data_IF_968060468438
#
_entry.id   IF_968060468438
#
_cell.length_a   1.000
_cell.length_b   1.000
_cell.length_c   1.000
_cell.angle_alpha   90.00
_cell.angle_beta   90.00
_cell.angle_gamma   90.00
#
_symmetry.space_group_name_H-M   'P 1'
#
loop_
_entity.id
_entity.type
_entity.pdbx_description
1 polymer ?
#
# COMPACT_ATOMS: atom_id res chain seq x y z
N UNK A 1 7.34 -5.33 -10.51
CA UNK A 1 7.20 -3.98 -9.57
C UNK A 1 6.38 -2.57 -10.21
N UNK A 2 6.46 -2.65 -11.68
CA UNK A 2 5.90 -1.32 -12.11
C UNK A 2 4.68 -1.93 -12.28
N UNK A 3 4.22 -2.95 -12.54
CA UNK A 3 2.42 -3.20 -12.71
C UNK A 3 1.95 -3.09 -11.24
N UNK A 4 2.55 -3.97 -10.16
CA UNK A 4 2.57 -4.23 -8.70
C UNK A 4 2.05 -2.23 -8.30
N UNK A 5 2.90 -1.88 -8.58
CA UNK A 5 2.84 -0.34 -8.04
C UNK A 5 1.41 0.24 -8.78
N UNK A 6 1.19 0.16 -9.93
CA UNK A 6 0.55 0.97 -10.75
C UNK A 6 -1.42 0.10 -10.34
N UNK A 7 -1.24 -1.04 -10.01
CA UNK A 7 -2.48 -1.68 -10.17
C UNK A 7 -2.81 -1.71 -8.39
N UNK A 8 -1.45 -1.39 -7.29
CA UNK A 8 -1.59 -1.35 -5.95
C UNK A 8 -2.22 0.33 -5.91
N UNK A 9 -1.61 1.39 -6.59
CA UNK A 9 -2.25 2.72 -6.64
C UNK A 9 -3.53 2.80 -7.23
N UNK A 10 -3.98 1.97 -7.67
CA UNK A 10 -5.61 2.32 -8.71
C UNK A 10 -6.47 1.56 -7.55
N UNK A 11 -6.03 0.96 -6.54
CA UNK A 11 -6.93 -0.20 -5.78
C UNK A 11 -6.86 0.47 -4.12
N UNK A 12 -6.10 1.80 -4.28
CA UNK A 12 -6.13 1.99 -2.80
C UNK A 12 -7.43 3.04 -2.20
N UNK A 13 -8.16 2.54 -1.25
CA UNK A 13 -9.48 3.43 -0.91
C UNK A 13 -9.27 4.75 -0.60
N UNK A 14 -8.13 5.13 0.35
CA UNK A 14 -8.29 6.60 0.08
C UNK A 14 -7.97 7.80 -0.87
N UNK A 15 -7.86 7.09 -1.83
CA UNK A 15 -7.99 7.97 -3.34
C UNK A 15 -8.95 8.07 -3.60
N UNK A 16 -10.02 6.35 -3.73
CA UNK A 16 -10.91 6.81 -4.63
C UNK A 16 -12.60 7.28 -3.24
N UNK A 17 -11.78 7.48 -2.16
CA UNK A 17 -13.04 8.40 -1.37
C UNK A 17 -12.89 9.96 -1.67
N UNK A 18 -11.71 10.42 -2.02
CA UNK A 18 -11.73 11.94 -2.50
C UNK A 18 -12.24 11.99 -3.75
N UNK A 19 -12.38 11.58 -4.66
CA UNK A 19 -13.11 11.08 -5.96
C UNK A 19 -14.31 11.32 -5.47
N UNK A 20 -14.81 10.81 -4.53
CA UNK A 20 -16.64 10.66 -4.39
C UNK A 20 -16.94 11.93 -3.66
N UNK A 21 -15.51 12.91 -3.02
CA UNK A 21 -16.10 13.80 -2.52
C UNK A 21 -16.38 15.23 -3.63
N UNK A 22 -15.66 14.91 -5.03
CA UNK A 22 -16.19 15.85 -6.05
C UNK A 22 -17.70 16.32 -6.49
N UNK A 23 -17.85 17.22 -7.16
CA UNK A 23 -19.10 17.86 -7.38
C UNK A 23 -19.54 17.18 -8.71
N UNK A 24 -18.48 17.22 -9.54
CA UNK A 24 -18.46 16.91 -10.67
C UNK A 24 -17.50 15.68 -11.87
N UNK A 25 -18.05 14.92 -12.57
CA UNK A 25 -17.28 14.17 -12.86
C UNK A 25 -15.93 14.60 -14.12
N UNK A 26 -16.40 15.95 -14.22
CA UNK A 26 -15.56 16.75 -15.27
C UNK A 26 -14.51 17.11 -14.40
N UNK A 27 -14.42 17.38 -13.04
CA UNK A 27 -13.66 17.75 -12.25
C UNK A 27 -12.53 16.92 -11.79
N UNK A 28 -13.52 15.79 -11.34
CA UNK A 28 -13.02 14.81 -11.14
C UNK A 28 -11.31 14.12 -12.03
N UNK A 29 -12.10 14.62 -13.57
CA UNK A 29 -10.67 13.97 -14.83
C UNK A 29 -9.90 15.26 -14.10
N UNK A 30 -10.33 16.65 -14.28
CA UNK A 30 -9.07 17.48 -14.06
C UNK A 30 -8.39 17.40 -12.99
N UNK A 31 -8.80 17.03 -11.67
CA UNK A 31 -7.81 16.79 -10.21
C UNK A 31 -6.93 15.46 -11.09
N UNK A 32 -7.39 14.17 -11.26
CA UNK A 32 -6.47 13.36 -11.78
C UNK A 32 -5.49 13.55 -12.95
N UNK A 33 -5.71 14.17 -13.93
CA UNK A 33 -4.43 15.12 -15.05
C UNK A 33 -3.75 15.86 -14.02
N UNK A 34 -4.47 16.88 -13.40
CA UNK A 34 -3.19 17.38 -12.48
C UNK A 34 -2.48 16.28 -11.27
N UNK A 35 -3.05 15.76 -10.74
CA UNK A 35 -2.11 14.99 -10.16
C UNK A 35 -1.28 13.58 -10.76
N UNK A 36 -1.77 12.87 -11.88
CA UNK A 36 -0.58 12.97 -12.38
C UNK A 36 0.32 13.63 -13.29
N UNK A 37 0.42 14.83 -13.51
CA UNK A 37 1.04 15.61 -14.32
C UNK A 37 2.24 15.78 -12.98
N UNK A 38 1.46 16.12 -11.51
CA UNK A 38 2.24 16.35 -10.68
C UNK A 38 3.20 15.33 -10.35
N UNK A 39 2.73 14.02 -10.30
CA UNK A 39 3.99 12.72 -10.12
C UNK A 39 4.54 12.72 -10.77
N UNK A 40 4.42 12.99 -12.69
CA UNK A 40 5.37 12.89 -14.00
C UNK A 40 6.56 13.64 -12.99
N UNK A 41 6.13 14.90 -13.11
CA UNK A 41 7.14 15.84 -12.87
C UNK A 41 8.21 15.56 -11.62
N UNK A 42 7.34 15.73 -10.50
CA UNK A 42 8.16 14.37 -9.52
C UNK A 42 9.35 13.70 -10.11
N UNK A 43 9.08 12.75 -11.04
CA UNK A 43 9.29 11.66 -10.64
C UNK A 43 11.05 11.98 -11.91
N UNK A 44 10.79 13.01 -12.54
CA UNK A 44 11.22 13.21 -13.59
C UNK A 44 12.84 14.01 -12.93
N UNK A 45 12.29 14.57 -11.73
CA UNK A 45 12.95 15.86 -10.96
C UNK A 45 14.04 14.89 -9.79
N UNK A 46 12.81 13.49 -9.55
CA UNK A 46 13.68 12.64 -8.56
C UNK A 46 15.05 12.09 -9.64
N UNK A 47 14.81 11.76 -11.21
CA UNK A 47 15.72 11.29 -11.73
C UNK A 47 16.65 12.12 -11.39
N UNK A 48 16.89 13.40 -12.09
CA UNK A 48 17.70 14.56 -12.35
C UNK A 48 18.50 15.09 -11.03
N UNK A 49 17.84 14.66 -9.68
CA UNK A 49 18.70 14.61 -8.09
C UNK A 49 19.64 13.22 -8.48
N UNK A 50 19.17 11.94 -8.96
CA UNK A 50 19.82 10.55 -8.76
C UNK A 50 21.16 10.57 -9.37
N UNK A 51 20.61 11.33 -11.01
CA UNK A 51 21.78 11.73 -11.77
C UNK A 51 23.30 13.09 -11.34
N UNK A 52 22.54 13.96 -10.75
CA UNK A 52 23.10 15.09 -10.01
C UNK A 52 24.25 14.53 -8.95
N UNK A 53 23.68 13.66 -8.10
CA UNK A 53 24.60 13.33 -7.00
C UNK A 53 25.16 12.18 -7.82
N UNK A 54 25.34 11.01 -8.46
CA UNK A 54 26.46 11.10 -9.58
C UNK A 54 27.42 11.39 -9.88
N UNK A 55 27.31 12.40 -10.56
CA UNK A 55 28.51 13.17 -11.32
C UNK A 55 29.01 14.01 -10.19
N UNK A 56 28.20 14.81 -9.23
CA UNK A 56 28.94 15.51 -8.13
C UNK A 56 29.46 14.74 -7.20
N UNK A 57 29.68 12.93 -7.48
CA UNK A 57 30.59 11.79 -6.30
C UNK A 57 29.63 11.88 -5.02
N UNK A 58 28.30 12.18 -4.54
CA UNK A 58 28.20 12.70 -3.61
C UNK A 58 27.04 11.52 -3.43
N UNK A 59 26.82 10.22 -4.05
CA UNK A 59 26.23 9.36 -4.17
C UNK A 59 26.79 8.52 -2.73
N UNK A 60 26.14 8.07 -1.73
CA UNK A 60 26.08 7.10 -0.61
C UNK A 60 25.89 6.01 -1.17
N UNK A 61 27.08 4.68 -1.13
CA UNK A 61 27.17 3.41 -2.03
C UNK A 61 25.96 2.60 -0.99
N UNK A 62 26.11 2.87 0.42
CA UNK A 62 25.23 2.46 1.06
C UNK A 62 24.03 2.41 1.50
N UNK A 63 23.46 3.69 0.97
CA UNK A 63 21.98 3.96 1.08
C UNK A 63 21.51 5.18 -0.34
N UNK A 64 20.63 4.71 -0.86
CA UNK A 64 20.21 5.39 -2.36
C UNK A 64 19.41 6.44 -1.64
N UNK A 65 18.41 6.62 -0.60
CA UNK A 65 17.70 7.14 0.14
C UNK A 65 18.41 8.63 0.36
N UNK A 66 19.50 8.99 0.78
CA UNK A 66 20.30 9.85 0.63
C UNK A 66 20.65 10.68 0.16
N UNK A 67 20.91 10.23 -1.21
CA UNK A 67 21.02 11.10 -2.46
C UNK A 67 20.42 12.41 -2.11
N UNK A 68 19.48 13.01 -1.90
CA UNK A 68 18.53 14.21 -2.07
C UNK A 68 19.32 15.55 -0.93
N UNK A 69 18.98 14.92 0.23
CA UNK A 69 19.93 15.81 1.27
C UNK A 69 21.67 15.80 0.97
N UNK A 70 22.35 14.47 0.17
CA UNK A 70 23.69 14.46 0.14
C UNK A 70 24.23 15.60 -1.04
N UNK A 71 23.47 15.40 -1.41
CA UNK A 71 23.61 16.83 -3.05
C UNK A 71 22.91 17.67 -2.42
N UNK A 72 22.28 18.03 -1.28
CA UNK A 72 21.78 19.66 -0.76
C UNK A 72 23.19 20.06 -0.04
N UNK A 73 23.97 19.07 1.08
CA UNK A 73 25.03 18.86 1.73
C UNK A 73 26.18 19.43 0.30
N UNK A 74 25.89 19.05 -0.90
CA UNK A 74 27.63 19.52 -1.58
C UNK A 74 27.39 21.37 -2.08
N UNK A 75 26.32 21.91 -1.58
CA UNK A 75 25.68 23.08 -2.11
C UNK A 75 25.93 23.86 -0.68
N UNK A 76 25.75 23.28 0.58
CA UNK A 76 25.82 23.66 1.97
C UNK A 76 25.52 22.98 2.64
N UNK A 77 25.77 23.30 4.17
CA UNK A 77 25.27 23.00 5.12
C UNK A 77 23.72 23.86 5.56
N UNK A 78 23.51 24.93 5.28
CA UNK A 78 22.38 25.38 5.33
C UNK A 78 21.16 24.81 4.63
N UNK A 79 21.92 24.35 2.72
CA UNK A 79 20.82 23.98 2.07
C UNK A 79 20.22 22.23 2.34
N UNK A 80 21.34 21.59 3.09
CA UNK A 80 21.26 20.60 3.55
C UNK A 80 20.09 20.67 4.83
N UNK A 81 20.54 21.18 5.80
CA UNK A 81 19.72 21.47 7.20
C UNK A 81 17.92 22.03 7.02
N UNK A 82 17.80 22.91 5.59
CA UNK A 82 16.89 23.16 5.23
C UNK A 82 15.83 21.87 4.95
N UNK A 83 16.72 21.27 4.00
CA UNK A 83 15.79 20.42 2.75
C UNK A 83 15.58 18.78 3.71
N UNK A 84 16.47 18.97 4.67
CA UNK A 84 16.44 17.33 5.86
C UNK A 84 15.19 17.98 6.52
N UNK A 85 14.75 19.45 7.10
CA UNK A 85 13.86 19.89 7.78
C UNK A 85 12.81 19.86 7.11
N UNK A 86 12.52 19.98 6.00
CA UNK A 86 11.07 19.84 5.25
C UNK A 86 10.81 18.08 4.92
N UNK A 87 11.98 17.69 4.51
CA UNK A 87 11.74 15.97 4.24
C UNK A 87 11.09 15.66 5.44
N UNK A 88 11.89 15.73 6.63
CA UNK A 88 11.23 15.66 8.28
C UNK A 88 9.63 16.03 8.46
N UNK A 89 9.94 16.83 8.08
CA UNK A 89 8.29 17.62 8.37
C UNK A 89 7.16 16.81 7.53
N UNK A 90 7.34 16.75 6.38
CA UNK A 90 6.36 15.92 5.34
C UNK A 90 6.53 13.91 5.39
N UNK A 91 7.47 13.85 5.92
CA UNK A 91 7.43 12.47 6.24
C UNK A 91 6.29 12.17 7.61
N UNK A 92 6.32 13.38 8.70
CA UNK A 92 5.80 13.23 10.18
C UNK A 92 4.21 13.99 9.49
N UNK A 93 3.87 14.48 8.76
CA UNK A 93 2.59 15.11 8.51
C UNK A 93 1.72 13.97 7.43
N UNK A 94 2.82 13.23 6.52
CA UNK A 94 2.33 11.93 5.82
C UNK A 94 2.09 10.86 6.78
N UNK A 95 2.75 10.39 7.40
CA UNK A 95 2.82 9.43 8.54
C UNK A 95 1.85 9.64 9.76
N UNK A 96 1.31 10.35 10.07
CA UNK A 96 0.08 11.11 10.79
C UNK A 96 -1.07 11.23 10.49
N UNK A 97 -1.27 11.32 9.15
CA UNK A 97 -2.59 11.24 8.52
C UNK A 97 -2.73 9.53 7.80
N UNK A 98 -1.80 8.67 7.64
CA UNK A 98 -2.04 7.50 7.41
C UNK A 98 -2.58 6.88 8.78
N UNK A 99 -1.80 6.94 9.90
CA UNK A 99 -2.21 6.43 11.20
C UNK A 99 -3.52 6.78 11.73
N UNK A 100 -4.39 8.47 11.52
CA UNK A 100 -5.37 8.76 11.81
C UNK A 100 -6.49 7.86 11.09
N UNK A 101 -5.88 8.11 9.65
CA UNK A 101 -6.83 7.08 8.79
C UNK A 101 -7.17 5.75 9.15
N UNK A 102 -5.86 5.12 9.22
CA UNK A 102 -6.32 3.57 9.61
C UNK A 102 -6.51 3.49 11.14
N UNK A 103 -6.45 4.26 12.19
CA UNK A 103 -7.35 4.42 13.42
C UNK A 103 -9.23 4.81 13.30
N UNK A 104 -9.34 5.74 12.27
CA UNK A 104 -10.72 5.55 11.93
C UNK A 104 -11.25 4.39 11.05
N UNK A 105 -10.66 3.94 10.34
CA UNK A 105 -11.33 2.73 9.61
C UNK A 105 -11.10 1.62 10.84
N UNK A 106 -10.37 1.18 11.97
CA UNK A 106 -10.40 0.08 12.74
C UNK A 106 -11.49 1.02 13.73
N UNK A 107 -11.84 1.91 14.04
CA UNK A 107 -12.80 2.27 15.67
C UNK A 107 -13.98 2.23 14.83
N UNK A 108 -14.30 2.64 13.54
CA UNK A 108 -15.50 3.03 12.52
C UNK A 108 -15.87 1.25 11.82
N UNK A 109 -15.40 0.86 11.28
CA UNK A 109 -15.17 -0.41 10.41
C UNK A 109 -15.32 -1.66 10.82
N UNK A 110 -14.24 -2.06 11.86
CA UNK A 110 -13.94 -2.83 12.75
C UNK A 110 -14.55 -3.34 14.00
N UNK A 111 -14.57 -1.41 14.74
CA UNK A 111 -15.18 -2.57 16.47
C UNK A 111 -16.56 -1.91 16.13
N UNK A 112 -16.69 -0.39 15.19
CA UNK A 112 -18.42 -0.40 15.25
C UNK A 112 -19.86 -1.15 15.01
N UNK A 113 -18.82 -1.07 12.99
CA UNK A 113 -19.46 -1.68 12.13
C UNK A 113 -19.50 -3.45 12.32
N UNK A 114 -18.36 -4.13 12.38
CA UNK A 114 -18.01 -5.40 12.26
C UNK A 114 -18.55 -6.44 13.68
N UNK A 115 -17.70 -5.55 14.85
CA UNK A 115 -18.10 -5.77 15.91
C UNK A 115 -19.41 -5.58 16.81
N UNK A 116 -19.85 -4.53 16.01
CA UNK A 116 -21.48 -4.21 16.77
C UNK A 116 -21.41 -3.31 17.96
N UNK A 117 -20.11 -3.07 18.45
CA UNK A 117 -20.34 -2.67 19.72
C UNK A 117 -21.05 -0.95 19.57
N UNK A 118 -22.38 -1.20 20.86
CA UNK A 118 -22.85 0.23 20.76
C UNK A 118 -21.98 1.06 21.62
N UNK A 119 -21.25 2.16 21.25
CA UNK A 119 -19.98 3.01 21.69
C UNK A 119 -20.80 4.20 21.10
N UNK A 120 -20.76 4.94 22.47
CA UNK A 120 -20.75 6.12 22.79
C UNK A 120 -20.11 7.34 21.78
N UNK A 121 -19.57 8.43 21.34
CA UNK A 121 -19.06 9.12 20.61
C UNK A 121 -17.59 8.92 21.60
N UNK A 122 -17.68 9.66 23.06
CA UNK A 122 -16.49 9.64 23.45
C UNK A 122 -15.67 8.11 23.89
N UNK A 123 -16.49 7.07 23.77
CA UNK A 123 -16.06 5.66 23.78
C UNK A 123 -15.50 5.66 22.31
N UNK A 124 -15.86 5.96 20.90
CA UNK A 124 -15.39 5.99 19.56
C UNK A 124 -14.20 6.85 19.41
N UNK A 125 -14.33 8.25 20.05
CA UNK A 125 -12.91 8.47 19.96
C UNK A 125 -11.43 8.10 20.82
N UNK A 126 -12.22 7.53 22.41
CA UNK A 126 -11.14 6.83 22.45
C UNK A 126 -10.46 5.80 22.12
N UNK A 127 -11.44 4.86 21.56
CA UNK A 127 -10.99 3.85 20.73
C UNK A 127 -10.20 4.47 19.63
N UNK A 128 -10.36 5.14 19.02
CA UNK A 128 -9.53 5.84 17.85
C UNK A 128 -8.00 6.13 18.31
N UNK A 129 -7.98 6.84 19.53
CA UNK A 129 -6.69 7.20 19.96
C UNK A 129 -5.98 6.03 20.21
N UNK A 130 -6.42 4.81 20.83
CA UNK A 130 -5.45 3.84 20.95
C UNK A 130 -5.44 2.89 19.87
N UNK A 131 -6.26 2.95 18.60
CA UNK A 131 -6.03 2.51 17.55
C UNK A 131 -4.67 3.18 17.04
N UNK A 132 -4.77 4.16 17.00
CA UNK A 132 -3.90 5.03 16.44
C UNK A 132 -2.44 4.98 17.05
N UNK A 133 -2.35 4.81 18.48
CA UNK A 133 -1.11 4.29 18.87
C UNK A 133 -0.73 2.72 18.81
N UNK A 134 -1.47 1.89 18.78
CA UNK A 134 -1.29 0.55 18.34
C UNK A 134 -1.29 0.48 17.15
N UNK A 135 -1.22 0.92 16.04
CA UNK A 135 -0.99 0.90 14.45
C UNK A 135 0.07 1.99 14.21
N UNK A 136 0.95 3.22 15.33
CA UNK A 136 2.10 3.72 15.24
C UNK A 136 3.19 3.04 15.95
N UNK A 137 2.90 2.07 16.95
CA UNK A 137 3.78 1.38 17.91
C UNK A 137 4.29 -0.12 16.96
N UNK A 138 3.15 -0.65 16.26
CA UNK A 138 3.56 -1.90 15.40
C UNK A 138 4.36 -1.48 13.98
N UNK A 139 4.03 0.14 13.28
CA UNK A 139 4.55 0.43 12.32
C UNK A 139 6.15 0.73 12.53
N UNK A 140 6.62 1.50 14.08
CA UNK A 140 7.55 1.61 14.54
C UNK A 140 8.45 0.03 14.53
N UNK A 141 7.50 -0.51 15.19
CA UNK A 141 8.25 -2.23 15.32
C UNK A 141 8.49 -3.06 13.84
N UNK A 142 7.89 -3.03 13.06
CA UNK A 142 8.39 -3.18 11.55
C UNK A 142 9.18 -2.56 10.79
N UNK A 143 9.31 -0.99 11.17
CA UNK A 143 10.28 -0.18 10.49
C UNK A 143 11.82 -0.84 10.95
N UNK A 144 11.88 -0.83 12.16
CA UNK A 144 12.98 -1.24 13.24
C UNK A 144 13.80 -2.77 12.36
N UNK A 145 12.81 -3.59 12.42
CA UNK A 145 12.84 -4.87 12.16
C UNK A 145 13.14 -5.45 10.91
N UNK A 146 13.00 -3.99 9.73
CA UNK A 146 13.11 -4.16 8.15
C UNK A 146 14.15 -2.82 7.91
N UNK A 147 15.35 -2.12 9.01
CA UNK A 147 16.20 -1.11 8.56
C UNK A 147 17.28 -1.43 8.00
N UNK A 148 17.71 -2.80 7.56
CA UNK A 148 18.55 -2.95 6.41
C UNK A 148 17.93 -3.13 5.36
N UNK A 149 16.80 -3.41 4.88
CA UNK A 149 15.97 -3.50 3.13
C UNK A 149 16.03 -1.53 2.60
N UNK A 150 16.35 -2.00 0.96
CA UNK A 150 15.72 -0.60 0.78
C UNK A 150 14.32 -0.47 0.97
N UNK A 151 13.93 1.03 0.85
CA UNK A 151 12.65 1.79 1.11
C UNK A 151 12.16 1.19 -0.20
N UNK A 152 12.73 1.33 -1.67
CA UNK A 152 11.51 1.39 -2.54
C UNK A 152 11.30 -0.32 -2.51
N UNK A 153 12.17 -1.25 -2.48
CA UNK A 153 11.94 -2.77 -2.04
C UNK A 153 10.35 -3.03 -1.31
N UNK A 154 10.68 -2.68 -0.37
CA UNK A 154 9.74 -2.07 0.83
C UNK A 154 8.47 -1.70 0.42
N UNK A 155 8.12 -0.73 -0.08
CA UNK A 155 7.27 -0.14 -1.03
C UNK A 155 6.80 -1.03 -1.99
N UNK A 156 7.57 -1.74 -2.91
CA UNK A 156 6.90 -2.55 -3.29
C UNK A 156 6.42 -3.77 -3.34
N UNK A 157 6.81 -4.09 -1.91
CA UNK A 157 6.19 -5.39 -1.28
C UNK A 157 4.69 -4.79 -0.93
N UNK A 158 4.58 -3.62 -0.78
CA UNK A 158 3.48 -3.03 0.43
C UNK A 158 2.25 -3.10 -0.81
N UNK A 159 2.82 -2.38 -1.86
CA UNK A 159 1.81 -2.67 -3.14
C UNK A 159 1.70 -3.67 -3.44
N UNK A 160 2.38 -4.88 -3.72
CA UNK A 160 2.05 -5.92 -4.44
C UNK A 160 1.01 -6.51 -3.33
N UNK A 161 0.93 -6.60 -2.35
CA UNK A 161 -0.10 -6.95 -1.15
C UNK A 161 -1.34 -5.99 -1.30
N UNK A 162 -1.58 -5.33 -1.34
CA UNK A 162 -2.22 -4.15 -1.96
C UNK A 162 -3.45 -4.34 -3.36
N UNK A 163 -2.46 -4.67 -4.54
CA UNK A 163 -2.97 -5.04 -5.46
C UNK A 163 -3.46 -6.83 -5.07
N UNK A 164 -2.56 -7.20 -4.88
CA UNK A 164 -3.70 -8.32 -4.76
C UNK A 164 -5.05 -8.56 -3.77
N UNK A 165 -5.06 -7.83 -2.99
CA UNK A 165 -6.12 -8.12 -2.08
C UNK A 165 -7.43 -6.77 -2.36
N UNK A 166 -7.12 -5.86 -2.95
CA UNK A 166 -8.01 -4.99 -2.67
C UNK A 166 -8.15 -4.65 -4.71
N UNK A 167 -7.50 -5.18 -5.43
CA UNK A 167 -8.00 -4.64 -6.89
C UNK A 167 -8.75 -5.36 -7.52
N UNK A 168 -8.73 -6.80 -7.18
CA UNK A 168 -9.57 -7.93 -8.03
C UNK A 168 -11.16 -7.52 -7.21
N UNK A 169 -11.00 -7.12 -5.73
CA UNK A 169 -12.73 -6.95 -5.39
C UNK A 169 -13.18 -5.86 -5.62
N UNK A 170 -11.96 -4.61 -5.93
CA UNK A 170 -12.88 -3.37 -6.53
C UNK A 170 -13.48 -3.68 -8.03
N UNK A 171 -12.48 -4.26 -8.79
CA UNK A 171 -12.75 -4.33 -9.93
C UNK A 171 -14.15 -5.57 -10.71
N UNK A 172 -14.40 -6.31 -9.63
CA UNK A 172 -15.24 -7.50 -9.95
C UNK A 172 -16.56 -6.86 -9.24
N UNK A 173 -16.31 -6.20 -8.17
CA UNK A 173 -17.99 -5.25 -7.82
C UNK A 173 -18.26 -4.15 -8.64
N UNK A 174 -17.46 -3.20 -9.36
CA UNK A 174 -17.66 -2.55 -10.43
C UNK A 174 -18.29 -3.61 -11.70
N UNK A 175 -17.70 -4.40 -12.73
CA UNK A 175 -17.88 -4.89 -13.94
C UNK A 175 -18.44 -6.03 -13.84
N UNK A 176 -18.74 -6.35 -12.60
CA UNK A 176 -18.76 -8.38 -12.28
C UNK A 176 -20.72 -8.43 -12.00
N UNK A 177 -21.77 -8.65 -12.19
CA UNK A 177 -23.15 -8.55 -11.57
C UNK A 177 -23.11 -9.61 -10.45
N UNK A 178 -22.27 -11.05 -10.61
CA UNK A 178 -22.15 -11.60 -10.00
C UNK A 178 -21.25 -12.02 -8.80
N UNK A 179 -20.77 -10.93 -8.78
CA UNK A 179 -20.01 -10.83 -7.02
C UNK A 179 -20.59 -10.92 -6.19
N UNK A 180 -19.67 -11.76 -4.97
CA UNK A 180 -20.88 -12.12 -3.78
C UNK A 180 -19.68 -11.69 -2.75
N UNK A 181 -20.38 -11.23 -1.36
CA UNK A 181 -19.50 -10.95 -0.52
C UNK A 181 -18.83 -12.08 0.13
N UNK A 182 -19.19 -13.33 -0.27
CA UNK A 182 -18.07 -14.35 0.61
C UNK A 182 -17.08 -14.58 -0.31
N UNK A 183 -17.42 -14.09 -1.52
CA UNK A 183 -16.08 -14.42 -2.65
C UNK A 183 -15.05 -12.82 -2.71
N UNK A 184 -15.25 -11.89 -2.15
CA UNK A 184 -14.68 -10.91 -2.14
C UNK A 184 -13.71 -10.94 -1.03
N UNK A 185 -14.52 -11.40 0.31
CA UNK A 185 -13.65 -11.74 1.74
C UNK A 185 -12.32 -12.95 1.34
N UNK A 186 -13.22 -14.02 0.55
CA UNK A 186 -11.88 -15.27 0.26
C UNK A 186 -10.97 -14.50 -0.66
N UNK A 187 -11.43 -13.79 -1.38
CA UNK A 187 -10.00 -13.19 -2.54
C UNK A 187 -9.07 -12.14 -1.41
N UNK A 188 -9.95 -11.19 -0.75
CA UNK A 188 -8.79 -10.87 0.15
C UNK A 188 -7.88 -11.42 0.57
N UNK A 189 -8.76 -12.63 1.25
CA UNK A 189 -7.68 -13.54 2.46
C UNK A 189 -6.73 -13.99 1.78
N UNK A 190 -7.28 -14.93 0.08
CA UNK A 190 -5.88 -15.56 -0.48
C UNK A 190 -4.84 -14.67 -0.90
N UNK A 191 -5.20 -13.06 -1.51
CA UNK A 191 -4.89 -12.52 -2.45
C UNK A 191 -3.43 -12.04 -1.00
N UNK A 192 -3.82 -11.95 0.46
CA UNK A 192 -3.21 -11.53 1.47
C UNK A 192 -1.96 -12.54 1.52
N UNK A 193 -2.97 -13.86 1.75
CA UNK A 193 -2.04 -15.02 2.56
C UNK A 193 -0.93 -15.60 1.48
N UNK A 194 -1.87 -15.40 -0.07
CA UNK A 194 -0.24 -15.81 -1.31
C UNK A 194 0.47 -14.53 -1.30
N UNK A 195 0.37 -13.29 -1.40
CA UNK A 195 1.17 -12.16 -1.28
C UNK A 195 2.37 -12.50 -0.35
N UNK A 196 1.80 -12.25 0.79
CA UNK A 196 2.56 -12.10 1.96
C UNK A 196 3.02 -13.38 1.89
N UNK A 197 2.82 -15.02 1.99
CA UNK A 197 3.84 -16.37 1.56
C UNK A 197 4.82 -15.92 0.42
N UNK A 198 4.46 -16.11 -0.66
CA UNK A 198 5.45 -15.71 -1.61
C UNK A 198 6.94 -14.21 -1.38
N UNK A 199 6.53 -13.57 -0.58
CA UNK A 199 7.32 -12.34 -0.12
C UNK A 199 8.21 -13.19 0.80
N UNK A 200 7.37 -13.87 2.19
CA UNK A 200 8.23 -15.02 2.69
C UNK A 200 9.74 -16.24 2.37
N UNK A 201 8.78 -16.12 0.97
CA UNK A 201 9.68 -17.38 0.29
C UNK A 201 10.62 -16.82 -1.03
N UNK A 202 10.76 -15.37 -0.80
CA UNK A 202 11.55 -14.61 -2.06
C UNK A 202 12.71 -15.18 -1.71
N UNK A 203 14.17 -14.69 -2.56
CA UNK A 203 15.41 -14.80 -2.31
C UNK A 203 16.01 -14.02 -1.54
N UNK A 204 15.36 -12.75 -1.57
CA UNK A 204 15.31 -11.46 -0.76
C UNK A 204 15.44 -11.59 0.88
N UNK A 205 14.12 -12.99 1.05
CA UNK A 205 14.04 -13.40 2.71
C UNK A 205 14.85 -14.26 3.25
N UNK A 206 14.92 -14.82 2.06
CA UNK A 206 15.91 -16.13 2.18
C UNK A 206 17.21 -15.84 2.62
N UNK A 207 18.04 -14.78 2.50
CA UNK A 207 19.06 -14.43 2.48
C UNK A 207 19.42 -13.73 4.15
N UNK A 208 18.37 -13.37 4.12
CA UNK A 208 17.54 -12.85 5.79
C UNK A 208 17.43 -13.60 6.66
N UNK A 209 17.48 -15.22 6.51
CA UNK A 209 17.25 -16.58 7.56
C UNK A 209 18.41 -16.57 7.60
N UNK A 210 19.57 -16.56 6.48
CA UNK A 210 20.39 -17.07 6.42
C UNK A 210 20.79 -18.30 5.80
N UNK A 211 20.05 -18.43 4.69
CA UNK A 211 19.61 -19.47 3.67
C UNK A 211 20.13 -19.26 2.27
N UNK A 212 20.76 -20.10 1.90
CA UNK A 212 20.97 -19.99 -0.22
C UNK A 212 20.09 -19.15 -0.79
N UNK A 213 20.02 -18.00 -1.10
CA UNK A 213 19.04 -17.19 -2.28
C UNK A 213 18.58 -17.56 -3.25
N UNK A 214 19.45 -19.23 -3.54
CA UNK A 214 18.71 -20.14 -4.83
C UNK A 214 18.33 -21.09 -4.19
N UNK A 215 18.21 -21.35 -3.20
CA UNK A 215 16.90 -22.45 -2.66
C UNK A 215 15.97 -21.69 -2.42
N UNK A 216 15.19 -20.62 -2.91
CA UNK A 216 14.37 -20.12 -2.39
C UNK A 216 13.47 -20.66 -3.41
N UNK A 217 11.95 -21.45 -2.70
CA UNK A 217 10.81 -21.79 -3.46
C UNK A 217 10.18 -21.36 -4.60
N UNK A 218 10.57 -19.99 -4.29
CA UNK A 218 9.99 -18.57 -4.93
C UNK A 218 11.29 -17.85 -5.90
N UNK A 219 11.26 -17.66 -7.18
CA UNK A 219 12.44 -17.32 -7.91
C UNK A 219 12.48 -15.63 -7.89
N UNK A 220 11.23 -15.31 -7.92
CA UNK A 220 10.64 -13.62 -7.78
C UNK A 220 10.54 -12.87 -6.59
N UNK A 221 11.40 -11.96 -6.56
CA UNK A 221 11.24 -11.03 -5.41
C UNK A 221 9.99 -9.93 -5.51
N UNK A 222 9.18 -10.11 -6.65
CA UNK A 222 8.04 -9.34 -6.69
C UNK A 222 6.76 -10.19 -7.08
N UNK A 223 6.07 -10.64 -6.04
CA UNK A 223 4.77 -11.40 -5.60
C UNK A 223 3.78 -11.24 -6.93
N UNK A 224 3.81 -9.79 -7.74
CA UNK A 224 2.42 -9.48 -8.00
C UNK A 224 1.82 -10.12 -9.27
N UNK A 225 2.76 -10.92 -9.72
CA UNK A 225 2.75 -11.47 -11.51
C UNK A 225 1.70 -12.48 -10.97
N UNK A 226 1.93 -13.59 -9.67
CA UNK A 226 1.17 -14.74 -9.67
C UNK A 226 0.43 -14.39 -8.55
N UNK A 227 0.05 -13.36 -7.62
CA UNK A 227 -0.90 -13.04 -6.25
C UNK A 227 -1.49 -12.59 -7.11
N UNK A 228 -1.87 -11.44 -7.77
CA UNK A 228 -2.97 -10.61 -8.26
C UNK A 228 -4.25 -11.79 -9.07
N UNK A 229 -3.60 -12.36 -10.60
CA UNK A 229 -4.49 -13.46 -10.95
C UNK A 229 -5.37 -14.88 -10.04
N UNK A 230 -4.34 -14.83 -9.34
CA UNK A 230 -4.67 -16.37 -7.77
C UNK A 230 -5.36 -15.79 -7.18
N UNK A 231 -5.48 -14.28 -6.87
CA UNK A 231 -6.62 -13.50 -6.22
C UNK A 231 -8.21 -13.52 -7.08
N UNK A 232 -7.97 -13.01 -8.43
CA UNK A 232 -9.13 -13.07 -9.52
C UNK A 232 -9.70 -14.46 -9.69
N UNK A 233 -8.91 -15.41 -10.15
CA UNK A 233 -9.78 -16.74 -9.69
C UNK A 233 -10.18 -17.03 -8.90
N UNK A 234 -9.86 -16.53 -7.50
CA UNK A 234 -10.49 -17.05 -6.06
C UNK A 234 -11.90 -16.63 -5.97
N UNK A 235 -12.13 -15.01 -6.21
CA UNK A 235 -12.63 -14.27 -6.16
C UNK A 235 -14.23 -14.82 -7.29
N UNK A 236 -13.67 -15.43 -8.78
CA UNK A 236 -14.57 -15.86 -9.61
C UNK A 236 -14.96 -16.89 -9.31
N UNK A 237 -14.30 -18.02 -8.71
CA UNK A 237 -14.60 -19.32 -8.18
C UNK A 237 -15.34 -19.62 -7.28
N UNK A 238 -15.03 -18.71 -6.24
CA UNK A 238 -15.66 -18.21 -4.99
C UNK A 238 -17.34 -17.42 -5.23
N UNK A 239 -17.39 -16.83 -5.54
CA UNK A 239 -18.53 -16.30 -6.59
C UNK A 239 -18.86 -16.88 -7.26
N UNK A 240 -18.94 -17.65 -8.05
CA UNK A 240 -20.04 -18.41 -9.18
C UNK A 240 -20.21 -19.69 -8.23
N UNK A 241 -19.33 -20.19 -7.12
CA UNK A 241 -20.34 -21.34 -5.87
C UNK A 241 -21.29 -20.46 -5.27
N UNK A 242 -20.97 -19.62 -4.62
CA UNK A 242 -21.80 -18.74 -3.67
C UNK A 242 -23.46 -18.13 -4.62
N UNK A 243 -23.43 -17.39 -5.86
CA UNK A 243 -24.11 -17.28 -6.19
C UNK A 243 -25.47 -18.36 -6.95
N UNK A 244 -24.73 -19.78 -6.78
CA UNK A 244 -25.62 -20.74 -7.07
C UNK A 244 -26.65 -20.70 -5.83
N UNK A 245 -25.96 -20.63 -4.79
CA UNK A 245 -26.87 -20.58 -3.19
C UNK A 245 -27.73 -19.90 -3.20
N UNK A 246 -27.79 -18.69 -3.79
CA UNK A 246 -28.91 -17.64 -3.98
C UNK A 246 -30.02 -17.45 -4.61
N UNK A 247 -29.84 -18.17 -5.70
CA UNK A 247 -31.09 -18.97 -6.82
C UNK A 247 -31.57 -20.25 -6.36
N UNK A 248 -31.06 -21.00 -5.33
CA UNK A 248 -31.69 -21.83 -4.84
C UNK A 248 -32.73 -21.88 -3.76
N UNK A 249 -33.14 -20.81 -3.06
CA UNK A 249 -33.43 -20.66 -2.05
C UNK A 249 -35.31 -19.20 -2.17
N UNK A 250 -35.31 -19.28 -3.17
CA UNK A 250 -36.99 -18.01 -3.32
C UNK A 250 -37.96 -19.11 -4.38
N UNK A 251 -37.27 -20.65 -4.56
CA UNK A 251 -39.04 -21.21 -4.60
C UNK A 251 -39.17 -22.08 -3.52
N UNK A 252 -39.85 -21.70 -2.31
CA UNK A 252 -40.19 -22.61 -1.32
C UNK A 252 -41.08 -21.83 -0.55
#
# INVERSE_FOLDING_TARGET
>A
LMLALFLGTAALPHILIRYYTVPSPRDARKSTIVAIAAIGSFYILTMYMGLGAMVNGVLDVQSSNMAGPLMARSFGIGLFAMISAVAFATILGTVSGLIVASSGAIAHDLLDRFMQLNMTDKIKVRAGKIAAFAVGSFGIILGILLKGLNVSFLVGLAFAVAASSNLPAIIMILFWKKTTAKGVAASILVGITLSVGLILLSPTMFARYGLDPATAPFPLDNPGIISIPLSFLTLILVSLYTAKKKTGNVLN
#
